data_IF_006698729511
#
_entry.id   IF_006698729511
#
_cell.length_a   1.000
_cell.length_b   1.000
_cell.length_c   1.000
_cell.angle_alpha   90.00
_cell.angle_beta   90.00
_cell.angle_gamma   90.00
#
_symmetry.space_group_name_H-M   'P 1'
#
loop_
_entity.id
_entity.type
_entity.pdbx_description
1 polymer ?
#
# COMPACT_ATOMS: atom_id res chain seq x y z
N UNK A 1 -26.33 -10.07 18.10
CA UNK A 1 -25.71 -11.99 17.53
C UNK A 1 -24.81 -11.92 18.14
N UNK A 2 -25.10 -13.07 18.80
CA UNK A 2 -23.71 -13.59 19.39
C UNK A 2 -23.23 -14.25 18.31
N UNK A 3 -21.39 -14.73 18.75
CA UNK A 3 -21.04 -15.85 17.39
C UNK A 3 -21.96 -17.30 18.31
N UNK A 4 -22.34 -17.48 18.73
CA UNK A 4 -22.91 -18.77 19.14
C UNK A 4 -24.36 -18.45 18.44
N UNK A 5 -25.07 -17.29 18.15
CA UNK A 5 -26.19 -17.18 17.41
C UNK A 5 -25.92 -17.53 16.34
N UNK A 6 -25.15 -16.98 15.53
CA UNK A 6 -24.71 -17.25 14.07
C UNK A 6 -24.77 -18.44 13.68
N UNK A 7 -23.70 -19.20 14.91
CA UNK A 7 -23.39 -20.77 14.46
C UNK A 7 -24.58 -21.83 14.25
N UNK A 8 -25.39 -21.41 15.52
CA UNK A 8 -26.58 -22.27 15.53
C UNK A 8 -27.32 -22.22 13.59
N UNK A 9 -27.37 -20.64 14.05
CA UNK A 9 -28.13 -20.59 12.16
C UNK A 9 -27.54 -20.95 11.12
N UNK A 10 -26.25 -21.39 11.09
CA UNK A 10 -25.71 -21.85 9.77
C UNK A 10 -26.01 -23.40 9.88
N UNK A 11 -25.85 -23.94 11.39
CA UNK A 11 -26.00 -25.48 11.49
C UNK A 11 -27.26 -25.71 11.45
N UNK A 12 -28.18 -24.81 11.76
CA UNK A 12 -29.63 -25.41 11.06
C UNK A 12 -29.53 -25.36 9.17
N UNK A 13 -29.21 -24.21 8.63
CA UNK A 13 -29.22 -24.05 7.53
C UNK A 13 -28.60 -25.15 6.70
N UNK A 14 -27.52 -25.57 6.92
CA UNK A 14 -26.95 -26.79 6.66
C UNK A 14 -27.46 -28.39 7.03
N UNK A 15 -28.31 -28.66 7.48
CA UNK A 15 -29.20 -29.34 7.93
C UNK A 15 -30.19 -29.31 7.14
N UNK A 16 -30.76 -28.24 7.21
CA UNK A 16 -32.17 -28.08 6.15
C UNK A 16 -31.58 -28.29 4.51
N UNK A 17 -30.29 -28.12 4.26
CA UNK A 17 -29.96 -28.60 2.87
C UNK A 17 -29.23 -29.98 2.84
N UNK A 18 -29.37 -30.67 3.91
CA UNK A 18 -28.60 -32.02 3.51
C UNK A 18 -26.97 -31.78 4.14
N UNK A 19 -26.48 -31.25 3.82
CA UNK A 19 -25.20 -31.01 4.20
C UNK A 19 -24.21 -31.45 5.34
N UNK A 20 -23.51 -31.45 5.82
CA UNK A 20 -22.61 -31.88 6.78
C UNK A 20 -21.84 -30.35 7.41
N UNK A 21 -22.74 -30.31 8.13
CA UNK A 21 -22.18 -28.96 8.69
C UNK A 21 -20.83 -29.16 10.04
N UNK A 22 -20.17 -30.02 10.29
CA UNK A 22 -19.13 -30.52 10.66
C UNK A 22 -18.14 -30.27 9.84
N UNK A 23 -18.14 -30.87 8.86
CA UNK A 23 -17.47 -30.92 7.24
C UNK A 23 -17.08 -29.37 6.65
N UNK A 24 -17.46 -28.50 7.41
CA UNK A 24 -17.80 -27.32 6.68
C UNK A 24 -16.42 -26.08 7.36
N UNK A 25 -15.69 -26.50 8.40
CA UNK A 25 -14.59 -25.73 8.82
C UNK A 25 -13.48 -26.75 8.74
N UNK A 26 -12.08 -26.14 9.03
CA UNK A 26 -10.89 -26.84 8.92
C UNK A 26 -10.74 -27.82 10.63
N UNK A 27 -11.87 -27.50 11.44
CA UNK A 27 -11.54 -28.10 12.72
C UNK A 27 -12.59 -29.17 13.08
N UNK A 28 -13.36 -29.57 11.92
CA UNK A 28 -14.24 -30.79 12.36
C UNK A 28 -15.34 -30.65 12.80
N UNK A 29 -15.71 -29.62 13.21
CA UNK A 29 -16.57 -29.17 14.56
C UNK A 29 -17.33 -28.43 13.60
N UNK A 30 -17.07 -27.68 12.58
CA UNK A 30 -18.73 -26.69 11.31
C UNK A 30 -17.60 -25.43 11.35
N UNK A 31 -18.50 -24.73 11.84
CA UNK A 31 -17.84 -23.32 11.63
C UNK A 31 -16.63 -22.92 12.48
N UNK A 32 -15.54 -22.48 11.87
CA UNK A 32 -14.51 -22.56 12.83
C UNK A 32 -13.51 -21.44 11.73
N UNK A 33 -12.72 -20.33 12.14
CA UNK A 33 -11.89 -19.86 11.12
C UNK A 33 -10.60 -20.78 10.93
N UNK A 34 -10.16 -20.79 9.43
CA UNK A 34 -9.02 -21.38 8.92
C UNK A 34 -7.84 -20.66 9.70
N UNK A 35 -7.07 -22.43 10.14
CA UNK A 35 -5.90 -21.42 10.65
C UNK A 35 -5.16 -21.35 9.35
N UNK A 36 -5.12 -21.54 8.38
CA UNK A 36 -4.54 -21.82 6.78
C UNK A 36 -4.73 -20.53 6.04
N UNK A 37 -3.74 -19.77 6.07
CA UNK A 37 -4.32 -18.35 5.76
C UNK A 37 -3.64 -18.74 3.87
N UNK A 38 -4.53 -18.46 3.03
CA UNK A 38 -4.47 -18.71 1.73
C UNK A 38 -3.43 -16.99 1.11
N UNK A 39 -3.55 -16.21 1.75
CA UNK A 39 -3.18 -15.00 1.90
C UNK A 39 -2.89 -13.99 2.97
N UNK A 40 -0.92 -13.78 3.23
CA UNK A 40 -0.72 -13.18 4.59
C UNK A 40 0.04 -12.01 3.67
N UNK A 41 -0.52 -10.55 4.00
CA UNK A 41 0.68 -9.44 3.55
C UNK A 41 1.21 -9.29 4.84
N UNK A 42 2.32 -8.43 4.23
CA UNK A 42 3.31 -7.93 5.45
C UNK A 42 4.11 -6.74 4.77
N UNK A 43 4.00 -5.23 5.19
CA UNK A 43 4.76 -4.37 5.00
C UNK A 43 5.50 -4.17 5.94
N UNK A 44 6.93 -3.58 6.03
CA UNK A 44 7.97 -3.25 7.10
C UNK A 44 8.05 -2.03 6.23
N UNK A 45 8.65 -0.87 7.05
CA UNK A 45 8.70 0.38 6.33
C UNK A 45 9.48 0.70 7.46
N UNK A 46 10.79 1.23 7.33
CA UNK A 46 12.17 1.67 8.16
C UNK A 46 12.27 3.50 7.78
N UNK A 47 12.24 3.97 8.30
CA UNK A 47 12.70 5.45 7.42
C UNK A 47 13.94 5.95 8.89
N UNK A 48 14.63 6.48 8.50
CA UNK A 48 16.00 7.14 9.19
C UNK A 48 15.45 8.44 8.70
N UNK A 49 15.59 9.67 9.59
CA UNK A 49 15.54 11.19 8.88
C UNK A 49 16.30 11.97 9.65
N UNK A 50 17.35 12.91 9.49
CA UNK A 50 18.32 13.88 9.58
C UNK A 50 18.15 15.04 9.48
N UNK A 51 18.25 16.32 10.07
CA UNK A 51 17.91 17.46 9.97
C UNK A 51 18.74 18.98 10.06
N UNK A 52 19.49 19.73 9.18
CA UNK A 52 20.51 20.62 10.06
C UNK A 52 19.05 22.24 9.74
N UNK A 53 18.77 23.18 10.77
CA UNK A 53 17.86 24.18 10.00
C UNK A 53 18.71 25.50 11.18
N UNK A 54 19.14 26.67 9.76
CA UNK A 54 19.79 27.56 10.57
C UNK A 54 18.91 28.93 10.64
N UNK A 55 18.74 29.33 11.73
CA UNK A 55 17.90 30.59 11.64
C UNK A 55 18.45 32.17 11.53
N UNK A 56 18.64 32.91 11.19
CA UNK A 56 19.03 34.36 11.62
C UNK A 56 18.26 35.34 11.53
N UNK A 57 18.35 36.51 12.45
CA UNK A 57 17.34 37.73 12.52
C UNK A 57 17.98 39.01 12.68
N UNK A 58 18.23 39.75 11.50
CA UNK A 58 18.64 41.17 11.96
C UNK A 58 18.05 42.09 11.21
N UNK A 59 19.40 42.99 10.48
CA UNK A 59 18.67 43.98 9.71
C UNK A 59 19.51 44.12 8.25
N UNK A 60 18.74 44.17 7.42
CA UNK A 60 19.42 44.52 6.41
C UNK A 60 19.38 45.89 5.25
N UNK A 61 20.05 47.07 5.11
CA UNK A 61 19.90 48.87 5.12
C UNK A 61 19.03 49.42 6.29
N UNK A 62 18.72 48.62 7.26
CA UNK A 62 18.18 49.12 8.41
C UNK A 62 16.56 48.41 8.29
N UNK A 63 16.18 47.67 7.77
CA UNK A 63 14.77 47.22 7.46
C UNK A 63 15.25 46.35 8.31
N UNK A 64 14.21 45.42 9.58
CA UNK A 64 14.25 44.14 9.76
C UNK A 64 14.15 42.85 8.82
N UNK A 65 14.96 42.00 8.93
CA UNK A 65 14.94 40.61 8.33
C UNK A 65 14.83 39.49 9.11
N UNK A 66 14.52 38.59 8.31
CA UNK A 66 14.89 36.88 8.73
C UNK A 66 15.04 36.00 7.64
N UNK A 67 15.70 35.05 8.17
CA UNK A 67 16.11 34.30 7.28
C UNK A 67 16.14 32.65 8.06
N UNK A 68 15.00 32.01 7.23
CA UNK A 68 15.41 30.26 7.78
C UNK A 68 15.78 29.54 7.12
N UNK A 69 17.02 29.12 7.11
CA UNK A 69 17.09 27.85 5.89
C UNK A 69 17.25 26.33 6.66
N UNK A 70 17.32 25.58 5.82
CA UNK A 70 17.38 23.85 6.26
C UNK A 70 17.75 22.85 5.33
N UNK A 71 17.88 21.72 5.44
CA UNK A 71 17.79 20.40 4.54
C UNK A 71 17.83 19.29 5.94
N UNK A 72 16.80 18.53 5.64
CA UNK A 72 16.24 17.94 5.80
C UNK A 72 17.07 16.36 4.49
N UNK A 73 17.40 15.14 5.20
CA UNK A 73 17.80 14.22 4.90
C UNK A 73 16.71 13.18 5.00
N UNK A 74 16.10 12.51 4.23
CA UNK A 74 15.40 11.31 4.74
C UNK A 74 15.53 9.93 3.79
N UNK A 75 15.56 8.81 4.30
CA UNK A 75 16.11 7.62 3.67
C UNK A 75 14.88 6.38 3.83
N UNK A 76 14.17 5.62 3.27
CA UNK A 76 13.14 5.14 3.65
C UNK A 76 13.85 3.24 2.97
N UNK A 77 13.58 2.40 4.20
CA UNK A 77 13.70 1.13 3.04
C UNK A 77 12.12 0.36 3.71
N UNK A 78 11.68 -0.31 2.44
CA UNK A 78 10.15 -1.33 2.42
C UNK A 78 10.77 -2.63 2.48
N UNK A 79 10.32 -3.35 2.94
CA UNK A 79 10.14 -4.96 2.87
C UNK A 79 8.64 -5.51 2.65
N UNK A 80 8.03 -5.51 2.07
CA UNK A 80 6.97 -6.29 1.27
C UNK A 80 7.11 -7.66 1.32
N UNK A 81 6.54 -8.62 2.46
CA UNK A 81 6.85 -10.10 2.36
C UNK A 81 5.17 -10.63 1.79
N UNK A 82 4.78 -11.35 0.86
CA UNK A 82 3.75 -11.83 1.09
C UNK A 82 2.98 -12.99 0.28
N UNK A 83 2.74 -14.21 1.44
CA UNK A 83 2.16 -15.77 1.13
C UNK A 83 0.73 -15.35 0.23
N UNK A 84 1.20 -15.71 -1.40
CA UNK A 84 0.14 -15.64 -2.07
C UNK A 84 0.24 -17.07 -3.32
N UNK A 85 -1.14 -17.17 -3.53
CA UNK A 85 -1.69 -18.53 -4.74
C UNK A 85 -0.48 -18.12 -5.75
N UNK A 86 0.36 -19.37 -5.86
CA UNK A 86 0.90 -19.56 -7.18
C UNK A 86 -0.17 -19.89 -8.43
N UNK A 87 0.32 -19.27 -9.87
CA UNK A 87 -0.54 -19.53 -10.87
C UNK A 87 0.49 -20.50 -11.82
N UNK A 88 0.35 -21.65 -12.60
CA UNK A 88 0.78 -22.79 -13.13
C UNK A 88 0.51 -22.59 -14.58
N UNK A 89 -0.59 -21.90 -14.58
CA UNK A 89 -1.00 -21.52 -16.31
C UNK A 89 -2.34 -21.09 -16.39
N UNK A 90 -2.83 -21.70 -17.53
CA UNK A 90 -4.03 -21.15 -18.24
C UNK A 90 -5.17 -21.94 -18.62
N UNK A 91 -6.16 -22.51 -18.03
CA UNK A 91 -7.05 -23.27 -19.25
C UNK A 91 -8.29 -22.18 -19.72
N UNK A 92 -8.64 -22.61 -20.84
CA UNK A 92 -9.81 -22.68 -21.68
C UNK A 92 -11.23 -23.45 -21.15
N UNK A 93 -12.10 -22.26 -21.04
CA UNK A 93 -13.32 -22.75 -20.95
C UNK A 93 -14.42 -22.50 -22.34
N UNK A 94 -14.60 -23.27 -23.29
CA UNK A 94 -15.76 -23.01 -24.14
C UNK A 94 -16.90 -22.54 -24.32
N UNK A 95 -17.85 -22.93 -22.65
CA UNK A 95 -19.16 -22.63 -22.92
C UNK A 95 -19.27 -21.23 -22.72
N UNK A 96 -17.83 -20.12 -22.54
CA UNK A 96 -17.99 -18.87 -21.69
C UNK A 96 -17.07 -18.32 -23.15
N UNK A 97 -16.31 -18.76 -23.42
CA UNK A 97 -14.88 -18.58 -24.50
C UNK A 97 -14.39 -17.85 -23.58
N UNK A 98 -13.80 -18.05 -22.00
CA UNK A 98 -13.36 -17.50 -21.39
C UNK A 98 -11.73 -18.15 -21.12
N UNK A 99 -10.98 -17.56 -20.26
CA UNK A 99 -9.29 -17.81 -20.05
C UNK A 99 -9.73 -17.72 -18.78
N UNK A 100 -9.29 -19.15 -17.89
CA UNK A 100 -8.86 -18.87 -16.06
C UNK A 100 -7.12 -18.49 -16.58
N UNK A 101 -7.00 -18.40 -14.99
CA UNK A 101 -5.72 -18.37 -14.55
C UNK A 101 -5.62 -19.39 -13.67
N UNK A 102 -4.93 -20.76 -13.21
CA UNK A 102 -5.17 -21.88 -12.89
C UNK A 102 -3.90 -21.40 -11.55
N UNK A 103 -4.43 -21.51 -10.11
CA UNK A 103 -3.50 -21.71 -9.33
C UNK A 103 -2.98 -23.36 -9.46
N UNK A 104 -1.82 -22.89 -8.93
CA UNK A 104 -0.63 -24.21 -8.83
C UNK A 104 -1.20 -25.04 -8.10
N UNK A 105 -1.49 -26.38 -8.10
CA UNK A 105 -1.77 -27.04 -6.29
C UNK A 105 -0.73 -28.00 -6.50
N UNK A 106 -0.88 -28.57 -5.85
CA UNK A 106 0.14 -30.23 -4.77
C UNK A 106 -0.19 -31.34 -5.73
N UNK A 107 0.25 -32.35 -5.34
CA UNK A 107 -0.33 -33.74 -5.45
C UNK A 107 -1.46 -34.34 -4.86
N UNK A 108 -2.24 -33.36 -3.87
CA UNK A 108 -3.62 -33.50 -3.06
C UNK A 108 -4.34 -32.96 -4.27
N UNK A 109 -4.08 -31.67 -4.99
CA UNK A 109 -5.06 -31.22 -5.71
C UNK A 109 -5.36 -29.66 -4.72
N UNK A 110 -4.69 -29.84 -3.82
CA UNK A 110 -5.02 -28.14 -2.59
C UNK A 110 -4.26 -26.90 -3.57
N UNK A 111 -4.17 -25.71 -3.38
CA UNK A 111 -3.89 -25.05 -3.94
C UNK A 111 -2.35 -24.44 -2.89
N UNK A 112 -0.97 -24.47 -3.88
CA UNK A 112 0.52 -24.13 -2.96
C UNK A 112 0.42 -22.63 -2.63
N UNK A 113 0.46 -22.11 -1.85
CA UNK A 113 0.63 -20.91 -1.74
C UNK A 113 2.22 -20.44 -1.91
N UNK A 114 2.78 -19.23 -2.09
CA UNK A 114 4.27 -19.12 -1.84
C UNK A 114 4.78 -17.98 -1.07
N UNK A 115 5.41 -17.81 -0.33
CA UNK A 115 5.96 -16.40 0.53
C UNK A 115 6.78 -16.10 -0.49
N UNK A 116 6.88 -14.35 -0.81
CA UNK A 116 7.76 -14.02 -1.76
C UNK A 116 7.86 -12.37 -0.81
N UNK A 117 9.23 -12.01 -1.22
CA UNK A 117 9.24 -10.87 -0.46
C UNK A 117 10.55 -10.18 -1.68
N UNK A 118 9.37 -8.84 -1.57
CA UNK A 118 10.17 -7.46 -2.16
C UNK A 118 10.54 -6.69 -1.61
N UNK A 119 11.77 -5.50 -1.77
CA UNK A 119 12.25 -4.85 -1.64
C UNK A 119 12.22 -3.45 -2.48
N UNK A 120 12.41 -2.57 -1.85
CA UNK A 120 12.24 -0.97 -1.98
C UNK A 120 13.11 -0.26 -1.09
N UNK A 121 13.83 0.59 -2.04
CA UNK A 121 14.22 1.62 -0.76
C UNK A 121 14.36 3.43 -1.67
N UNK A 122 14.39 4.14 -0.74
CA UNK A 122 14.15 5.57 -1.59
C UNK A 122 15.08 6.32 -0.69
N UNK A 123 15.63 7.34 -1.02
CA UNK A 123 16.13 8.87 -0.09
C UNK A 123 16.03 9.86 -0.47
N UNK A 124 15.85 10.76 0.04
CA UNK A 124 15.68 12.28 -0.25
C UNK A 124 16.21 13.74 0.18
N UNK A 125 17.02 14.57 -0.31
CA UNK A 125 17.38 15.44 0.44
C UNK A 125 16.55 16.87 -0.43
N UNK A 126 15.95 16.93 1.06
CA UNK A 126 14.37 18.35 1.13
C UNK A 126 15.22 19.90 1.37
N UNK A 127 15.00 20.58 0.55
CA UNK A 127 15.93 22.08 1.32
C UNK A 127 14.85 22.42 1.48
N UNK A 128 14.99 23.32 2.00
CA UNK A 128 13.89 24.40 2.39
C UNK A 128 14.96 25.82 2.87
N UNK A 129 13.87 27.09 2.33
CA UNK A 129 14.33 28.37 2.66
C UNK A 129 13.12 29.23 3.01
N UNK A 130 13.27 30.55 4.05
CA UNK A 130 12.12 31.26 3.85
C UNK A 130 12.75 32.20 4.32
N UNK A 131 12.37 33.61 3.88
CA UNK A 131 13.13 35.35 4.03
C UNK A 131 12.05 35.85 3.85
N UNK A 132 11.75 36.45 5.10
CA UNK A 132 11.31 37.95 5.18
C UNK A 132 12.08 38.93 5.36
N UNK A 133 11.37 40.43 5.41
CA UNK A 133 11.57 41.50 5.09
C UNK A 133 10.49 42.75 5.35
N UNK A 134 10.44 43.37 6.36
CA UNK A 134 10.36 44.23 6.41
C UNK A 134 10.53 45.98 5.85
N UNK A 135 10.09 45.87 4.72
CA UNK A 135 10.50 47.15 3.85
C UNK A 135 9.69 48.32 4.10
N UNK A 136 8.67 48.28 4.95
CA UNK A 136 7.61 49.67 5.12
C UNK A 136 7.14 49.31 6.62
N UNK A 137 6.81 50.19 7.31
CA UNK A 137 6.23 49.85 8.44
C UNK A 137 4.73 49.08 8.31
N UNK A 138 4.56 47.91 8.80
CA UNK A 138 3.85 46.93 8.95
C UNK A 138 3.37 46.16 7.18
N UNK A 139 4.58 46.56 6.50
CA UNK A 139 4.34 45.68 5.37
C UNK A 139 5.49 44.81 5.03
N UNK A 140 5.33 43.63 5.11
CA UNK A 140 6.42 42.45 5.36
C UNK A 140 6.47 41.66 3.75
N UNK A 141 7.21 41.73 2.82
CA UNK A 141 7.61 40.44 1.78
C UNK A 141 8.28 39.34 2.42
N UNK A 142 7.31 38.85 1.85
CA UNK A 142 7.97 37.09 2.01
C UNK A 142 8.05 36.20 0.69
N UNK A 143 8.88 35.15 0.67
CA UNK A 143 9.34 34.84 -0.34
C UNK A 143 10.06 33.16 0.33
N UNK A 144 9.43 32.17 -0.17
CA UNK A 144 9.91 30.88 0.31
C UNK A 144 10.25 30.01 -0.30
N UNK A 145 10.63 29.27 -0.43
CA UNK A 145 11.31 27.87 -1.46
C UNK A 145 11.28 26.20 -0.11
N UNK A 146 10.63 25.45 -0.74
CA UNK A 146 10.50 24.03 -0.12
C UNK A 146 10.57 23.12 -0.92
N UNK A 147 10.95 22.08 -0.93
CA UNK A 147 11.19 20.77 -1.73
C UNK A 147 9.94 19.14 -0.32
N UNK A 148 9.05 19.37 -0.99
CA UNK A 148 8.41 17.87 -0.46
C UNK A 148 8.27 16.84 -0.89
N UNK A 149 8.28 15.72 0.26
CA UNK A 149 7.79 14.28 -0.50
C UNK A 149 6.20 13.82 0.03
N UNK A 150 5.55 13.21 -0.88
CA UNK A 150 4.27 12.12 -0.33
C UNK A 150 4.61 11.22 -0.91
N UNK A 151 4.57 10.05 0.22
CA UNK A 151 4.61 8.85 -0.06
C UNK A 151 3.27 8.14 -0.79
N UNK A 152 3.90 7.01 -1.16
CA UNK A 152 2.55 5.94 -1.98
C UNK A 152 1.80 5.67 -0.32
N UNK A 153 0.69 4.35 -0.51
CA UNK A 153 -0.07 4.80 0.21
C UNK A 153 0.31 3.33 0.31
N UNK A 154 -0.06 2.53 1.37
CA UNK A 154 0.16 0.92 1.74
C UNK A 154 -0.25 0.33 0.72
N UNK A 155 -1.78 0.67 0.38
CA UNK A 155 -2.37 -0.47 -0.65
C UNK A 155 -0.94 -0.28 -1.86
N UNK A 156 -0.72 0.58 -2.52
CA UNK A 156 0.10 0.46 -3.68
C UNK A 156 1.61 0.20 -3.48
N UNK A 157 2.39 0.20 -2.02
CA UNK A 157 3.41 -0.86 -1.55
C UNK A 157 3.25 -2.03 -1.31
N UNK A 158 2.36 -2.28 -0.91
CA UNK A 158 1.73 -4.09 -0.47
C UNK A 158 2.59 -4.59 -1.90
N UNK A 159 3.12 -5.86 -1.73
CA UNK A 159 3.53 -6.99 -2.64
C UNK A 159 2.27 -7.65 -2.47
N UNK A 160 1.96 -8.59 -3.64
CA UNK A 160 0.76 -9.62 -4.35
C UNK A 160 0.36 -9.33 -5.56
N UNK A 161 0.16 -9.77 -6.20
CA UNK A 161 -1.03 -10.06 -7.22
C UNK A 161 -2.48 -11.23 -6.85
N UNK A 162 -3.14 -9.69 -7.21
CA UNK A 162 -4.89 -10.71 -6.77
C UNK A 162 -5.21 -10.56 -8.38
N UNK A 163 -5.56 -11.92 -8.71
CA UNK A 163 -5.98 -12.34 -10.05
C UNK A 163 -7.57 -11.84 -10.10
N UNK A 164 -8.34 -10.89 -10.89
CA UNK A 164 -9.36 -10.66 -10.89
C UNK A 164 -10.00 -11.53 -11.62
N UNK A 165 -11.38 -11.72 -11.93
CA UNK A 165 -12.38 -13.15 -12.82
C UNK A 165 -11.46 -13.16 -14.03
N UNK A 166 -12.21 -14.32 -14.82
CA UNK A 166 -11.48 -14.86 -15.86
C UNK A 166 -11.99 -13.67 -17.08
N UNK A 167 -11.10 -13.99 -18.31
CA UNK A 167 -10.77 -12.93 -19.61
C UNK A 167 -11.66 -13.52 -20.01
N UNK A 168 -13.12 -12.68 -20.27
CA UNK A 168 -13.86 -12.88 -21.55
C UNK A 168 -13.67 -12.60 -22.91
N UNK A 169 -13.62 -13.74 -23.50
CA UNK A 169 -12.90 -13.17 -24.91
C UNK A 169 -13.82 -12.46 -25.80
N UNK A 170 -15.26 -12.90 -25.42
CA UNK A 170 -16.41 -11.98 -26.52
C UNK A 170 -16.56 -10.74 -25.87
N UNK A 171 -16.15 -10.70 -24.55
CA UNK A 171 -16.50 -8.57 -23.97
C UNK A 171 -15.42 -8.06 -24.25
N UNK A 172 -14.20 -8.46 -24.41
CA UNK A 172 -12.72 -8.28 -24.48
C UNK A 172 -12.48 -7.62 -23.20
N UNK A 173 -13.37 -8.05 -21.96
CA UNK A 173 -12.96 -7.64 -20.70
C UNK A 173 -11.60 -8.15 -20.30
N UNK A 174 -10.81 -7.39 -20.34
CA UNK A 174 -9.00 -8.33 -19.52
C UNK A 174 -9.18 -8.60 -18.13
N UNK A 175 -8.24 -9.20 -17.97
CA UNK A 175 -8.56 -9.45 -16.35
C UNK A 175 -7.99 -8.47 -15.54
N UNK A 176 -8.93 -8.20 -14.19
CA UNK A 176 -8.11 -7.62 -13.40
C UNK A 176 -7.08 -8.09 -12.84
N UNK A 177 -5.63 -7.65 -13.11
CA UNK A 177 -4.63 -7.54 -12.29
C UNK A 177 -4.47 -6.76 -11.29
N UNK A 178 -4.27 -6.75 -9.92
CA UNK A 178 -3.70 -5.81 -9.10
C UNK A 178 -2.42 -6.40 -8.44
N UNK A 179 -1.50 -5.33 -9.02
CA UNK A 179 -0.28 -5.61 -7.55
C UNK A 179 0.01 -5.03 -7.13
N UNK A 180 0.62 -4.49 -5.73
CA UNK A 180 1.29 -3.75 -5.60
C UNK A 180 2.79 -3.90 -5.78
N UNK A 181 3.82 -2.30 -5.67
CA UNK A 181 5.01 -2.54 -5.73
C UNK A 181 5.71 -1.68 -5.11
N UNK A 182 6.60 -2.24 -4.42
CA UNK A 182 7.45 -1.53 -3.04
C UNK A 182 8.29 -0.48 -3.48
N UNK A 183 8.39 -0.85 -4.91
CA UNK A 183 9.79 0.14 -5.35
C UNK A 183 9.12 1.45 -5.64
N UNK A 184 7.77 1.52 -6.18
CA UNK A 184 7.68 2.81 -5.59
C UNK A 184 7.81 3.74 -4.99
N UNK A 185 8.70 4.86 -5.91
CA UNK A 185 9.31 6.01 -5.26
C UNK A 185 8.23 7.21 -4.74
N UNK A 186 8.23 7.66 -4.22
CA UNK A 186 7.64 8.89 -3.50
C UNK A 186 7.55 10.47 -4.40
N UNK A 187 5.97 10.93 -4.64
CA UNK A 187 6.35 12.22 -5.28
C UNK A 187 6.82 12.93 -4.83
N UNK A 188 7.32 13.63 -5.13
CA UNK A 188 8.55 14.95 -5.07
C UNK A 188 7.70 16.33 -5.47
N UNK A 189 7.62 16.95 -4.76
CA UNK A 189 6.73 18.62 -5.22
C UNK A 189 8.08 19.56 -4.40
N UNK A 190 8.23 20.18 -5.56
CA UNK A 190 8.57 21.79 -5.56
C UNK A 190 7.58 22.97 -5.02
N UNK A 191 7.85 23.60 -3.99
CA UNK A 191 6.95 24.78 -4.10
C UNK A 191 7.46 26.33 -3.82
N UNK A 192 6.93 27.32 -4.17
CA UNK A 192 7.52 28.16 -4.26
C UNK A 192 6.43 29.51 -3.54
N UNK A 193 6.73 30.37 -2.61
CA UNK A 193 5.80 31.09 -2.17
C UNK A 193 5.70 32.11 -1.85
N UNK A 194 5.22 33.55 -2.85
CA UNK A 194 5.79 34.85 -2.64
C UNK A 194 4.91 35.76 -1.95
N UNK A 195 4.45 36.56 -1.17
CA UNK A 195 3.55 37.48 -0.31
C UNK A 195 4.03 38.83 0.03
N UNK A 196 3.46 39.35 0.55
CA UNK A 196 3.36 41.01 0.67
C UNK A 196 2.24 41.01 1.84
#
# INVERSE_FOLDING_TARGET
ASLADLQAVSEAGYAASGRDYAATGDCGTGYCASTDWNQDLRTTEESFAAFIRLNWSGEISGMPANLHTGVRYEETDIVSAQKSLQFDGTSWRASGEEVFVQPAVDASGDNVPEYRSFKGDYSFLLPSIDFDIEFAENVIARASFSETVTRPSYGDIKGGIAAGGPIQYRTNTPPALSAGDPTLVPIQSENIDLSI
#
